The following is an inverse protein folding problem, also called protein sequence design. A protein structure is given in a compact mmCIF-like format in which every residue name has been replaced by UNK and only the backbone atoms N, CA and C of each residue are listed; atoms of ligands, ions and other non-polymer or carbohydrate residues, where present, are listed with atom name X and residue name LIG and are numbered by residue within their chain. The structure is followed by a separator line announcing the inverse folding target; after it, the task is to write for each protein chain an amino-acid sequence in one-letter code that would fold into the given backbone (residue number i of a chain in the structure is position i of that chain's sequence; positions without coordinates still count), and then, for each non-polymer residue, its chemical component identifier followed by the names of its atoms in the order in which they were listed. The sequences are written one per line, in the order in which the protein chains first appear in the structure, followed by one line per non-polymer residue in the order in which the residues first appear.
data_IF_035821835419
#
_entry.id   IF_035821835419
#
_cell.length_a   1.000
_cell.length_b   1.000
_cell.length_c   1.000
_cell.angle_alpha   90.00
_cell.angle_beta   90.00
_cell.angle_gamma   90.00
#
_symmetry.space_group_name_H-M   'P 1'
#
loop_
_entity.id
_entity.type
_entity.pdbx_description
1 polymer ?
#
# COMPACT_ATOMS: atom_id res chain seq x y z
N UNK A 1 -5.01 10.72 8.55
CA UNK A 1 -5.90 11.06 7.46
C UNK A 1 -5.82 12.26 7.09
N UNK A 2 -5.68 12.48 5.90
CA UNK A 2 -6.13 14.06 5.44
C UNK A 2 -7.33 14.20 4.38
N UNK A 3 -8.44 14.89 5.45
CA UNK A 3 -9.58 15.00 4.73
C UNK A 3 -9.77 15.64 3.67
N UNK A 4 -8.91 16.69 3.45
CA UNK A 4 -8.83 17.86 2.48
C UNK A 4 -8.32 17.29 1.01
N UNK A 5 -7.33 16.04 1.21
CA UNK A 5 -6.58 15.17 0.11
C UNK A 5 -8.37 14.93 -0.35
N UNK A 6 -8.72 13.52 0.71
CA UNK A 6 -9.87 13.16 -0.13
C UNK A 6 -11.19 14.19 -0.75
N UNK A 7 -11.07 14.81 -0.29
CA UNK A 7 -12.20 15.84 -0.63
C UNK A 7 -11.91 16.04 -2.20
N UNK A 8 -10.41 16.32 -2.48
CA UNK A 8 -10.00 16.77 -3.75
C UNK A 8 -9.91 15.79 -4.74
N UNK A 9 -10.12 14.45 -3.92
CA UNK A 9 -10.56 13.31 -4.88
C UNK A 9 -11.60 12.96 -5.87
N UNK A 10 -12.35 13.99 -4.77
CA UNK A 10 -13.99 13.58 -5.14
C UNK A 10 -14.41 14.61 -5.60
N UNK A 11 -13.72 15.90 -6.05
CA UNK A 11 -13.52 16.85 -6.77
C UNK A 11 -13.21 16.49 -7.94
N UNK A 12 -11.75 16.03 -8.29
CA UNK A 12 -11.44 15.54 -9.50
C UNK A 12 -12.58 14.37 -10.21
N UNK A 13 -13.11 13.59 -9.19
CA UNK A 13 -14.04 12.53 -9.96
C UNK A 13 -15.69 13.05 -10.07
N UNK A 14 -15.61 13.96 -9.77
CA UNK A 14 -17.06 14.47 -9.23
C UNK A 14 -18.28 13.57 -8.81
N UNK A 15 -17.83 12.92 -7.15
CA UNK A 15 -18.87 11.86 -6.77
C UNK A 15 -17.71 12.41 -5.57
N UNK A 16 -19.16 12.48 -4.38
CA UNK A 16 -19.03 12.60 -2.94
C UNK A 16 -19.90 10.69 -2.63
N UNK A 17 -19.23 10.15 -1.87
CA UNK A 17 -19.83 8.93 -1.59
C UNK A 17 -19.70 8.93 0.15
N UNK A 18 -20.57 8.90 0.59
CA UNK A 18 -20.86 8.78 2.11
C UNK A 18 -21.18 7.28 2.36
N UNK A 19 -20.75 6.55 3.10
CA UNK A 19 -21.23 5.23 3.82
C UNK A 19 -21.11 5.47 5.44
N UNK A 20 -22.36 4.76 6.09
CA UNK A 20 -22.17 5.15 7.44
C UNK A 20 -22.60 3.98 7.87
N UNK A 21 -21.80 2.96 8.86
CA UNK A 21 -22.03 1.92 9.52
C UNK A 21 -23.12 1.76 10.72
N UNK A 22 -23.40 0.57 10.81
CA UNK A 22 -24.11 0.17 11.89
C UNK A 22 -23.54 0.84 13.24
N UNK A 23 -22.31 0.82 13.15
CA UNK A 23 -21.38 0.89 14.29
C UNK A 23 -21.19 2.56 14.32
N UNK A 24 -21.78 3.42 13.87
CA UNK A 24 -21.73 4.85 13.55
C UNK A 24 -20.18 5.12 13.15
N UNK A 25 -19.10 4.41 12.43
CA UNK A 25 -18.54 4.48 11.49
C UNK A 25 -18.65 4.69 10.32
N UNK A 26 -18.48 6.21 9.75
CA UNK A 26 -18.24 6.54 8.65
C UNK A 26 -17.62 6.33 7.42
N UNK A 27 -17.49 6.11 6.59
CA UNK A 27 -16.71 5.94 5.12
C UNK A 27 -17.11 7.64 4.32
N UNK A 28 -15.67 7.71 3.74
CA UNK A 28 -16.19 8.73 3.18
C UNK A 28 -15.28 8.65 1.45
N UNK A 29 -15.18 8.81 0.36
CA UNK A 29 -14.47 8.59 -0.82
C UNK A 29 -15.09 9.60 -2.22
N UNK A 30 -15.03 8.67 -3.18
CA UNK A 30 -15.06 8.74 -4.26
C UNK A 30 -16.19 7.83 -5.07
N UNK A 31 -16.16 6.70 -4.36
CA UNK A 31 -16.67 5.27 -4.77
C UNK A 31 -15.90 4.02 -5.43
N UNK A 32 -14.74 4.92 -5.77
CA UNK A 32 -13.52 3.97 -6.17
C UNK A 32 -12.63 4.04 -4.96
N UNK A 33 -12.50 4.56 -4.08
CA UNK A 33 -11.50 4.58 -2.98
C UNK A 33 -12.38 5.25 -1.70
N UNK A 34 -13.02 4.53 -0.67
CA UNK A 34 -13.41 4.73 0.74
C UNK A 34 -12.60 4.83 1.70
N UNK A 35 -12.01 5.68 2.46
CA UNK A 35 -11.43 5.54 3.40
C UNK A 35 -12.53 5.71 4.99
N UNK A 36 -12.12 4.94 5.86
CA UNK A 36 -12.38 4.99 7.17
C UNK A 36 -12.46 6.32 8.40
N UNK A 37 -13.14 7.23 8.41
CA UNK A 37 -13.06 8.54 9.07
C UNK A 37 -12.90 8.45 10.37
N UNK A 38 -11.96 9.23 11.41
CA UNK A 38 -11.91 9.03 12.24
C UNK A 38 -13.35 9.27 13.27
N UNK A 39 -13.99 8.25 14.44
CA UNK A 39 -14.93 8.43 15.13
C UNK A 39 -15.21 10.16 15.47
N UNK A 40 -14.56 10.91 15.95
CA UNK A 40 -14.32 12.37 16.49
C UNK A 40 -14.91 13.02 15.01
N UNK A 41 -14.82 12.99 13.80
CA UNK A 41 -15.39 13.57 12.66
C UNK A 41 -16.80 13.45 12.41
N UNK A 42 -17.17 14.66 12.76
CA UNK A 42 -18.83 14.90 12.65
C UNK A 42 -19.33 14.10 11.13
N UNK A 43 -20.46 13.91 10.98
CA UNK A 43 -21.37 13.58 10.14
C UNK A 43 -21.21 14.42 8.75
N UNK A 44 -20.60 13.72 8.05
CA UNK A 44 -20.47 14.75 6.66
C UNK A 44 -21.69 14.70 5.44
N UNK A 45 -22.54 15.32 5.70
CA UNK A 45 -23.04 15.55 4.75
C UNK A 45 -23.01 16.85 3.80
N UNK A 46 -23.71 16.95 2.80
CA UNK A 46 -23.77 17.78 1.57
C UNK A 46 -23.46 19.09 2.14
N UNK A 47 -24.08 19.73 3.61
CA UNK A 47 -24.12 20.62 4.35
C UNK A 47 -22.40 20.89 4.61
N UNK A 48 -22.28 20.34 5.28
CA UNK A 48 -20.78 20.22 5.86
C UNK A 48 -19.93 20.10 5.43
N UNK A 49 -19.75 19.33 3.97
CA UNK A 49 -18.61 19.25 2.90
C UNK A 49 -18.58 20.26 2.50
N UNK A 50 -19.87 21.08 1.98
CA UNK A 50 -19.93 22.23 1.36
C UNK A 50 -19.38 23.70 2.47
N UNK A 51 -19.99 23.65 3.13
CA UNK A 51 -19.55 25.00 4.13
C UNK A 51 -17.98 24.71 4.82
N UNK A 52 -17.41 23.17 4.87
CA UNK A 52 -16.50 23.53 5.18
C UNK A 52 -15.17 23.38 4.23
N UNK A 53 -15.22 22.97 2.63
CA UNK A 53 -14.55 23.27 1.65
C UNK A 53 -14.93 24.04 0.59
N UNK A 54 -16.05 25.32 0.57
CA UNK A 54 -16.30 26.49 -0.06
C UNK A 54 -16.51 25.63 -1.32
N UNK A 55 -17.51 24.53 -1.31
CA UNK A 55 -18.04 24.21 -2.58
C UNK A 55 -19.27 24.43 -3.24
N UNK A 56 -19.00 24.44 -4.31
CA UNK A 56 -21.21 25.17 -4.71
C UNK A 56 -22.00 24.35 -4.08
N UNK A 57 -22.95 24.19 -3.39
CA UNK A 57 -23.66 23.13 -2.83
C UNK A 57 -24.25 22.86 -3.95
N UNK A 58 -24.89 23.22 -4.64
CA UNK A 58 -26.09 22.75 -6.00
C UNK A 58 -25.21 21.62 -6.55
N UNK A 59 -23.94 22.17 -6.95
CA UNK A 59 -22.98 20.99 -7.61
C UNK A 59 -22.25 19.76 -6.39
N UNK A 60 -22.76 19.74 -5.55
CA UNK A 60 -22.04 19.27 -4.38
C UNK A 60 -23.28 18.14 -4.31
N UNK A 61 -24.57 18.95 -4.40
CA UNK A 61 -26.09 17.76 -4.32
C UNK A 61 -26.36 16.69 -5.37
N UNK A 62 -25.58 17.10 -6.31
CA UNK A 62 -25.74 16.45 -7.40
C UNK A 62 -25.14 15.38 -7.80
N UNK A 63 -23.72 15.81 -6.93
CA UNK A 63 -22.68 14.27 -7.15
C UNK A 63 -22.68 13.49 -5.70
N UNK A 64 -23.00 13.97 -5.09
CA UNK A 64 -23.21 13.06 -3.39
C UNK A 64 -24.33 12.57 -3.37
N UNK A 65 -23.96 11.11 -2.71
CA UNK A 65 -24.31 9.89 -2.61
C UNK A 65 -24.10 9.03 -1.06
N UNK A 66 -25.19 9.39 -0.62
CA UNK A 66 -25.06 9.04 0.88
C UNK A 66 -25.81 7.27 0.76
N UNK A 67 -25.37 6.53 1.64
CA UNK A 67 -25.72 5.28 1.46
C UNK A 67 -26.01 4.75 3.45
N UNK A 68 -26.96 4.35 3.40
CA UNK A 68 -26.76 3.29 4.84
C UNK A 68 -25.80 2.46 4.17
N UNK A 69 -25.26 1.67 5.52
CA UNK A 69 -24.19 0.74 4.47
C UNK A 69 -24.65 -0.23 4.34
N UNK A 70 -24.49 -0.16 2.76
CA UNK A 70 -24.61 -2.01 2.16
C UNK A 70 -23.40 -2.57 3.09
N UNK A 71 -24.30 -3.61 3.16
CA UNK A 71 -23.74 -5.25 3.40
C UNK A 71 -22.21 -5.67 3.05
N UNK A 72 -22.16 -4.85 1.61
CA UNK A 72 -21.03 -5.17 0.47
C UNK A 72 -19.35 -4.63 1.47
N UNK A 73 -19.73 -3.19 1.51
CA UNK A 73 -18.41 -2.35 2.04
C UNK A 73 -18.04 -3.05 3.48
N UNK A 74 -19.04 -3.34 4.38
CA UNK A 74 -18.26 -4.12 5.29
C UNK A 74 -18.15 -5.27 5.41
N UNK A 75 -18.63 -6.31 4.53
CA UNK A 75 -17.80 -7.46 4.34
C UNK A 75 -16.29 -7.56 3.72
N UNK A 76 -16.28 -6.10 2.87
CA UNK A 76 -14.63 -5.67 2.32
C UNK A 76 -14.23 -5.43 3.60
N UNK A 77 -14.47 -4.66 4.52
CA UNK A 77 -13.96 -4.12 5.55
C UNK A 77 -13.35 -5.25 6.82
N UNK A 78 -14.21 -6.09 6.66
CA UNK A 78 -13.98 -6.83 7.70
C UNK A 78 -13.34 -8.21 7.17
N UNK A 79 -11.97 -8.43 7.94
CA UNK A 79 -11.45 -9.34 8.02
C UNK A 79 -11.85 -10.59 7.41
N UNK A 80 -11.73 -11.07 5.95
CA UNK A 80 -11.54 -12.06 5.56
C UNK A 80 -10.67 -13.42 5.78
N UNK A 81 -11.51 -14.69 5.58
CA UNK A 81 -10.94 -15.83 6.19
C UNK A 81 -9.56 -15.90 5.15
N UNK A 82 -9.43 -15.83 3.62
CA UNK A 82 -9.21 -16.30 2.54
C UNK A 82 -8.22 -15.01 2.85
N UNK A 83 -7.85 -13.63 3.33
CA UNK A 83 -7.20 -12.77 3.08
C UNK A 83 -5.67 -12.77 2.03
N UNK A 84 -6.03 -12.67 0.83
CA UNK A 84 -4.76 -12.39 0.46
C UNK A 84 -3.22 -10.93 0.32
N UNK A 85 -2.43 -11.33 0.91
CA UNK A 85 -1.32 -10.42 1.14
C UNK A 85 -0.85 -9.82 -0.24
N UNK A 86 -1.17 -8.59 -0.99
CA UNK A 86 -0.12 -7.99 -1.71
C UNK A 86 0.96 -7.73 -1.40
N UNK A 87 2.05 -7.88 -2.63
CA UNK A 87 3.13 -7.15 -2.18
C UNK A 87 3.27 -6.30 -3.42
N UNK A 88 3.73 -5.13 -2.93
CA UNK A 88 4.37 -3.96 -4.07
C UNK A 88 5.26 -4.39 -4.86
N UNK A 89 5.62 -4.43 -5.68
CA UNK A 89 6.48 -4.33 -7.08
C UNK A 89 7.47 -3.02 -6.56
N UNK A 90 7.22 -2.03 -5.81
CA UNK A 90 8.42 -1.07 -5.80
C UNK A 90 8.57 -0.33 -6.97
N UNK A 91 7.79 -0.68 -8.28
CA UNK A 91 8.11 0.17 -9.71
C UNK A 91 6.68 1.20 -9.57
N UNK A 92 6.79 2.45 -10.41
CA UNK A 92 5.75 3.23 -10.53
C UNK A 92 5.51 3.22 -12.30
N UNK A 93 4.24 2.90 -12.63
CA UNK A 93 4.29 2.67 -13.96
C UNK A 93 3.03 4.21 -14.38
N UNK A 94 3.21 4.70 -14.80
CA UNK A 94 2.21 6.03 -15.64
C UNK A 94 1.45 5.43 -16.92
N UNK A 95 0.54 5.81 -17.21
CA UNK A 95 -0.84 4.74 -18.01
C UNK A 95 -1.78 5.99 -18.11
N UNK A 96 -2.45 6.12 -18.94
CA UNK A 96 -3.48 7.10 -18.80
C UNK A 96 -3.40 8.49 -18.12
N UNK A 97 -2.33 9.12 -18.21
CA UNK A 97 -2.22 10.33 -17.24
C UNK A 97 -2.43 9.78 -15.46
N UNK A 98 -2.31 8.51 -15.34
CA UNK A 98 -2.25 8.28 -13.66
C UNK A 98 -0.75 7.72 -13.66
N UNK A 99 -0.67 7.32 -12.19
CA UNK A 99 0.49 6.48 -11.68
C UNK A 99 -0.05 5.34 -11.25
N UNK A 100 0.03 4.33 -11.51
CA UNK A 100 -0.32 3.18 -11.21
C UNK A 100 0.68 2.73 -10.05
N UNK A 101 0.70 2.27 -8.99
CA UNK A 101 1.63 1.29 -8.61
C UNK A 101 1.15 -0.31 -8.59
N UNK A 102 1.68 -1.27 -8.95
CA UNK A 102 1.62 -2.15 -9.37
C UNK A 102 2.15 -3.21 -8.32
N UNK A 103 1.34 -4.35 -7.87
CA UNK A 103 1.27 -5.35 -6.55
C UNK A 103 1.38 -6.56 -7.43
N UNK A 104 1.86 -7.77 -6.69
CA UNK A 104 1.84 -8.93 -6.76
C UNK A 104 0.57 -9.84 -6.47
N UNK A 105 -0.34 -10.71 -7.03
CA UNK A 105 -1.13 -11.30 -6.64
C UNK A 105 -0.97 -12.47 -6.72
N UNK A 106 -2.10 -14.00 -6.53
CA UNK A 106 -2.17 -15.04 -7.16
C UNK A 106 -2.56 -15.00 -8.18
N UNK A 107 -3.24 -13.77 -8.43
CA UNK A 107 -4.52 -13.93 -9.58
C UNK A 107 -4.00 -13.36 -10.98
N UNK A 108 -2.15 -12.76 -10.31
CA UNK A 108 -1.90 -11.69 -11.70
C UNK A 108 -1.62 -10.54 -10.91
N UNK A 109 -1.48 -9.35 -11.49
CA UNK A 109 -1.03 -8.06 -11.27
C UNK A 109 -1.97 -7.08 -10.89
N UNK A 110 -2.61 -6.28 -9.77
CA UNK A 110 -3.24 -5.87 -9.34
C UNK A 110 -2.41 -4.09 -9.39
N UNK A 111 -3.41 -3.43 -9.74
CA UNK A 111 -2.92 -1.70 -9.91
C UNK A 111 -3.55 -0.83 -9.51
N UNK A 112 -3.09 -0.27 -8.13
CA UNK A 112 -3.37 1.19 -7.65
C UNK A 112 -3.11 2.54 -8.09
N UNK A 113 -4.16 2.96 -7.75
CA UNK A 113 -3.87 4.60 -8.38
C UNK A 113 -3.33 5.27 -7.32
N UNK A 114 -1.77 5.41 -7.11
CA UNK A 114 -1.39 6.19 -6.11
C UNK A 114 -1.98 7.83 -5.61
N UNK A 115 -2.75 8.35 -6.19
CA UNK A 115 -3.52 9.27 -5.60
C UNK A 115 -4.65 8.57 -4.67
N UNK A 116 -4.43 7.61 -4.69
CA UNK A 116 -5.62 6.91 -3.60
C UNK A 116 -5.02 6.54 -2.38
N UNK A 117 -3.56 6.55 -2.38
CA UNK A 117 -3.19 6.33 -0.96
C UNK A 117 -2.01 8.40 0.16
N UNK A 118 -2.36 9.10 -1.19
CA UNK A 118 -2.25 10.62 -0.49
C UNK A 118 -2.79 10.96 0.16
N UNK A 119 -4.35 10.36 0.63
CA UNK A 119 -4.75 10.79 1.38
C UNK A 119 -4.48 9.89 3.31
N UNK A 120 -4.05 8.61 3.29
CA UNK A 120 -3.41 8.18 4.59
C UNK A 120 -2.56 9.13 5.00
N UNK A 121 -1.70 9.83 4.25
CA UNK A 121 -0.85 10.84 5.28
C UNK A 121 0.91 9.86 5.82
N UNK A 122 0.88 8.92 5.48
CA UNK A 122 1.88 7.84 6.26
C UNK A 122 2.91 7.37 4.74
N UNK A 123 3.98 7.09 5.15
CA UNK A 123 4.87 6.17 4.08
C UNK A 123 4.10 4.90 3.95
N UNK A 124 4.51 4.61 2.52
CA UNK A 124 3.45 3.54 1.82
C UNK A 124 4.25 2.00 2.46
N UNK A 125 5.17 2.25 3.03
CA UNK A 125 6.00 0.77 3.72
C UNK A 125 5.55 0.64 5.42
N UNK A 126 4.05 1.79 5.60
CA UNK A 126 3.63 1.31 6.96
C UNK A 126 2.44 0.92 6.27
N UNK A 127 2.00 0.92 5.58
CA UNK A 127 0.44 0.28 4.81
C UNK A 127 0.74 -1.50 4.21
N UNK A 128 -0.12 -2.23 4.70
CA UNK A 128 -0.22 -3.64 4.67
C UNK A 128 -1.77 -3.32 3.73
N UNK A 129 -1.28 -4.05 2.40
CA UNK A 129 -2.22 -3.95 1.20
C UNK A 129 -2.89 -5.78 0.93
N UNK A 130 -4.07 -5.64 1.24
CA UNK A 130 -4.47 -6.85 1.04
C UNK A 130 -5.83 -7.03 0.51
N UNK A 131 -5.87 -8.13 -1.03
CA UNK A 131 -6.76 -8.56 -1.92
C UNK A 131 -7.98 -9.35 -0.82
N UNK A 132 -9.23 -8.56 -1.28
CA UNK A 132 -10.55 -8.48 -0.87
C UNK A 132 -11.69 -9.30 -1.76
N UNK A 133 -11.33 -9.09 -2.99
CA UNK A 133 -11.71 -9.85 -4.25
C UNK A 133 -11.23 -9.33 -5.39
N UNK A 134 -11.83 -9.83 -6.51
CA UNK A 134 -11.35 -10.06 -7.62
C UNK A 134 -10.45 -8.38 -7.97
N UNK A 135 -11.29 -6.78 -7.51
CA UNK A 135 -10.94 -6.07 -7.67
C UNK A 135 -10.95 -4.63 -6.52
N UNK A 136 -10.94 -5.39 -5.53
CA UNK A 136 -10.87 -4.32 -4.24
C UNK A 136 -10.34 -5.19 -3.25
N UNK A 137 -9.01 -4.04 -2.65
CA UNK A 137 -8.35 -3.91 -1.98
C UNK A 137 -8.50 -3.41 -0.40
N UNK A 138 -8.21 -3.73 0.31
CA UNK A 138 -8.12 -3.33 1.82
C UNK A 138 -6.33 -2.72 2.09
N UNK A 139 -6.78 -1.22 2.60
CA UNK A 139 -5.47 -0.75 2.87
C UNK A 139 -5.36 -0.77 4.21
N UNK A 140 -4.66 -1.23 4.99
CA UNK A 140 -4.38 -1.59 6.43
C UNK A 140 -3.06 -0.63 7.41
N UNK A 141 -3.21 -0.38 8.29
CA UNK A 141 -2.39 0.29 9.18
C UNK A 141 -2.38 -0.28 10.20
N UNK A 142 -1.60 -1.10 10.39
CA UNK A 142 -1.27 -2.24 11.52
C UNK A 142 -2.47 -3.34 11.39
N UNK A 143 -3.38 -3.47 12.43
CA UNK A 143 -4.56 -4.53 12.28
C UNK A 143 -5.66 -3.92 11.49
N UNK A 144 -6.06 -2.43 11.81
CA UNK A 144 -7.21 -1.45 11.40
C UNK A 144 -7.09 -1.45 9.76
N UNK A 145 -8.18 -1.57 8.82
CA UNK A 145 -8.53 -1.05 7.89
C UNK A 145 -9.01 -0.01 7.58
N UNK A 146 -8.07 1.05 6.61
CA UNK A 146 -8.44 2.33 6.88
C UNK A 146 -8.66 3.06 5.53
N UNK A 147 -8.51 1.71 4.19
CA UNK A 147 -9.46 2.41 3.15
C UNK A 147 -9.51 1.74 2.69
N UNK A 148 -10.41 1.31 2.01
CA UNK A 148 -10.83 -0.04 0.47
C UNK A 148 -10.83 0.79 -0.82
N UNK A 149 -10.21 0.25 -1.78
CA UNK A 149 -9.86 0.84 -2.71
C UNK A 149 -9.83 -0.14 -4.08
N UNK A 150 -10.71 0.47 -5.23
CA UNK A 150 -11.15 -0.85 -6.16
C UNK A 150 -9.65 -0.36 -7.06
N UNK A 151 -9.03 -1.53 -7.40
CA UNK A 151 -7.93 -1.84 -8.86
C UNK A 151 -8.31 -1.31 -9.69
N UNK A 152 -7.16 -0.57 -10.61
CA UNK A 152 -7.69 -0.05 -12.11
C UNK A 152 -7.48 -1.34 -12.58
N UNK A 153 -8.44 -1.03 -13.71
CA UNK A 153 -8.75 -1.85 -14.57
C UNK A 153 -8.02 -1.55 -15.87
N UNK A 154 -7.17 -2.41 -15.79
CA UNK A 154 -6.76 -2.44 -17.52
C UNK A 154 -7.14 -3.82 -18.40
N UNK A 155 -8.26 -4.04 -18.56
CA UNK A 155 -8.58 -5.25 -19.02
C UNK A 155 -8.99 -4.75 -20.60
N UNK A 156 -8.56 -3.89 -20.85
CA UNK A 156 -8.38 -2.98 -22.61
C UNK A 156 -7.33 -2.86 -22.96
N UNK A 157 -6.49 -3.42 -22.63
CA UNK A 157 -4.71 -3.10 -23.03
C UNK A 157 -3.97 -4.47 -22.91
N UNK A 158 -4.37 -5.65 -23.57
CA UNK A 158 -3.21 -6.78 -23.20
C UNK A 158 -2.18 -6.74 -23.61
N UNK A 159 -1.42 -5.64 -24.29
CA UNK A 159 -0.23 -5.20 -24.68
C UNK A 159 0.32 -4.89 -23.21
N UNK A 160 -0.29 -3.27 -22.74
CA UNK A 160 0.53 -2.97 -21.46
C UNK A 160 0.04 -4.50 -20.37
N UNK A 161 -0.71 -5.08 -20.37
CA UNK A 161 -0.32 -5.98 -19.49
C UNK A 161 0.68 -6.77 -19.36
N UNK A 162 1.32 -7.09 -20.27
CA UNK A 162 2.35 -8.30 -21.08
C UNK A 162 3.71 -7.69 -20.45
N UNK A 163 3.84 -6.01 -21.07
CA UNK A 163 4.63 -5.08 -20.72
C UNK A 163 5.13 -4.89 -19.03
N UNK A 164 4.26 -5.02 -18.70
CA UNK A 164 4.21 -5.06 -17.23
C UNK A 164 4.75 -6.01 -16.78
N UNK A 165 4.50 -7.37 -17.03
CA UNK A 165 4.63 -9.12 -16.43
C UNK A 165 5.94 -9.20 -17.16
N UNK A 166 6.74 -8.61 -17.91
CA UNK A 166 8.14 -8.55 -18.60
C UNK A 166 8.87 -7.81 -17.69
N UNK A 167 8.24 -6.17 -17.20
CA UNK A 167 9.28 -5.66 -16.20
C UNK A 167 9.13 -6.17 -15.00
N UNK A 168 7.73 -6.92 -14.76
CA UNK A 168 8.17 -7.27 -13.32
C UNK A 168 9.19 -8.95 -13.41
N UNK A 169 8.86 -9.92 -14.34
CA UNK A 169 10.16 -10.62 -14.53
C UNK A 169 11.47 -10.46 -14.57
N UNK A 170 12.03 -9.15 -15.05
CA UNK A 170 12.93 -8.67 -15.00
C UNK A 170 13.52 -8.42 -13.80
N UNK A 171 12.43 -6.92 -13.21
CA UNK A 171 12.85 -6.87 -11.58
C UNK A 171 13.20 -8.43 -10.44
N UNK A 172 12.21 -9.32 -10.85
CA UNK A 172 12.63 -10.29 -10.16
C UNK A 172 14.29 -10.84 -9.95
N UNK A 173 14.39 -10.89 -11.31
CA UNK A 173 16.29 -11.64 -11.83
C UNK A 173 17.05 -10.93 -11.32
N UNK A 174 16.55 -9.31 -11.31
CA UNK A 174 17.77 -8.42 -11.02
C UNK A 174 17.61 -8.63 -9.32
N UNK A 175 16.77 -8.70 -8.59
CA UNK A 175 16.67 -8.69 -6.63
C UNK A 175 17.47 -10.27 -6.77
N UNK A 176 17.05 -11.26 -7.38
CA UNK A 176 17.70 -12.90 -6.97
C UNK A 176 19.21 -12.43 -7.13
N UNK A 177 19.55 -11.86 -8.38
CA UNK A 177 21.20 -11.32 -8.48
C UNK A 177 21.80 -10.74 -7.72
N UNK A 178 20.81 -9.79 -7.14
CA UNK A 178 21.76 -8.56 -6.04
C UNK A 178 21.22 -9.40 -4.29
N UNK A 179 20.49 -10.72 -4.30
CA UNK A 179 20.69 -11.16 -3.02
C UNK A 179 21.70 -12.27 -3.05
N UNK A 180 22.23 -12.73 -4.07
CA UNK A 180 22.90 -13.67 -4.16
C UNK A 180 24.88 -13.07 -4.15
N UNK A 181 24.22 -12.11 -4.39
CA UNK A 181 25.84 -10.79 -4.66
C UNK A 181 26.03 -11.19 -2.88
N UNK A 182 25.06 -10.19 -2.23
CA UNK A 182 25.08 -9.54 -0.80
C UNK A 182 25.63 -11.14 0.17
N UNK A 183 24.80 -12.33 -0.54
CA UNK A 183 25.11 -13.50 0.76
C UNK A 183 26.63 -13.54 0.47
N UNK A 184 27.03 -13.65 -0.99
CA UNK A 184 28.51 -14.56 -1.21
C UNK A 184 29.68 -13.14 -0.39
N UNK A 185 29.15 -11.91 -0.59
CA UNK A 185 30.04 -11.03 0.56
C UNK A 185 30.31 -11.04 1.80
N UNK A 186 28.66 -11.65 2.42
CA UNK A 186 28.79 -11.71 3.96
C UNK A 186 30.26 -13.53 4.63
N UNK A 187 29.68 -14.24 3.34
CA UNK A 187 30.26 -14.97 3.40
C UNK A 187 31.96 -15.40 3.30
N UNK A 188 32.27 -14.55 2.47
CA UNK A 188 33.42 -13.88 2.63
C UNK A 188 34.16 -13.03 3.58
N UNK A 189 33.53 -12.21 4.14
CA UNK A 189 33.77 -11.38 5.56
C UNK A 189 34.06 -12.52 6.65
N UNK A 190 33.07 -13.44 6.82
CA UNK A 190 33.20 -14.41 8.11
C UNK A 190 34.40 -14.98 7.57
N UNK A 191 35.02 -15.50 6.53
CA UNK A 191 36.51 -16.57 6.44
C UNK A 191 37.29 -15.86 6.87
N UNK A 192 37.53 -14.26 6.86
CA UNK A 192 37.96 -13.11 7.51
C UNK A 192 38.51 -13.29 8.55
N UNK A 193 37.47 -13.13 9.32
CA UNK A 193 37.05 -12.78 10.86
C UNK A 193 38.13 -14.34 11.08
N UNK A 194 38.16 -15.69 10.79
CA UNK A 194 38.09 -17.02 11.32
C UNK A 194 39.64 -17.03 11.17
N UNK A 195 40.25 -15.97 10.30
CA UNK A 195 41.89 -15.84 9.66
C UNK A 195 42.45 -15.27 10.74
N UNK A 196 41.89 -13.72 10.80
CA UNK A 196 42.39 -12.87 11.69
C UNK A 196 42.91 -13.69 13.55
N UNK A 197 41.46 -13.97 13.75
CA UNK A 197 41.45 -14.84 15.17
C UNK A 197 42.11 -15.85 15.17
N UNK A 198 42.98 -16.21 14.25
CA UNK A 198 43.35 -17.29 14.15
C UNK A 198 45.05 -16.79 14.67
N UNK A 199 45.67 -15.54 13.76
CA UNK A 199 46.70 -15.23 14.09
C UNK A 199 46.65 -14.55 15.21
N UNK A 200 45.64 -13.91 16.24
CA UNK A 200 46.03 -13.58 16.94
C UNK A 200 45.84 -14.29 18.47
N UNK A 201 45.57 -15.74 18.43
CA UNK A 201 45.62 -16.26 19.11
C UNK A 201 46.78 -17.20 18.95
N UNK A 202 47.90 -17.19 18.01
CA UNK A 202 49.13 -17.55 17.27
C UNK A 202 50.41 -16.23 18.19
N UNK A 203 50.06 -15.20 18.12
CA UNK A 203 50.81 -14.31 19.09
C UNK A 203 50.92 -13.97 20.57
N UNK A 204 49.62 -15.17 21.11
CA UNK A 204 49.22 -14.49 22.65
C UNK A 204 50.20 -16.07 23.14
N UNK A 205 50.86 -17.47 22.08
CA UNK A 205 50.98 -18.32 22.98
C UNK A 205 53.01 -18.29 22.71
N UNK A 206 52.89 -17.27 22.30
CA UNK A 206 54.35 -17.47 22.14
C UNK A 206 54.71 -16.00 23.20
N UNK A 207 54.10 -15.53 23.25
CA UNK A 207 54.51 -14.31 24.63
C UNK A 207 54.64 -15.37 25.66
N UNK A 208 54.10 -16.27 26.27
CA UNK A 208 54.07 -17.47 27.12
C UNK A 208 55.32 -17.91 27.45
N UNK A 209 56.01 -18.38 26.32
CA UNK A 209 57.24 -19.07 26.40
C UNK A 209 58.71 -18.10 26.65
N UNK A 210 58.30 -16.73 26.20
CA UNK A 210 59.32 -16.14 26.65
C UNK A 210 59.78 -15.29 28.36
N UNK A 211 59.09 -15.91 28.98
CA UNK A 211 59.43 -15.63 30.68
C UNK A 211 59.44 -16.05 31.48
N UNK A 212 60.06 -17.44 31.23
CA UNK A 212 60.64 -18.45 32.01
C UNK A 212 62.31 -18.82 31.54
N UNK A 213 62.89 -17.68 32.18
CA UNK A 213 64.41 -18.12 32.40
C UNK A 213 64.90 -16.60 33.45
#
# INVERSE_FOLDING_TARGET
MDLKKIVNLCKKRSAFCVNKTTDDCQWFGDGHAMFLLSPEIPFLSADVISGLYELDKDKLELNYKYKLLDSELQLLADKAEDEELLVPLNINVIYGGKTLLPFKSSQGLILIDIDYLKPLGVNQYELTFTLRSEKCVAVKKGMFVTAIITAFDCNRDDDFFEVIKQLYKLNSVSRENEFMKNKNFDEMEGVNDVCDNXRRSKSTFXKRIGKCK
#
